data_IF_218990095710
#
_entry.id   IF_218990095710
#
_cell.length_a   1.000
_cell.length_b   1.000
_cell.length_c   1.000
_cell.angle_alpha   90.00
_cell.angle_beta   90.00
_cell.angle_gamma   90.00
#
_symmetry.space_group_name_H-M   'P 1'
#
loop_
_entity.id
_entity.type
_entity.pdbx_description
1 polymer ?
#
# COMPACT_ATOMS: atom_id res chain seq x y z
N UNK A 1 5.41 -22.82 18.14
CA UNK A 1 4.66 -22.32 19.47
C UNK A 1 3.89 -20.90 18.45
N UNK A 2 4.86 -20.27 17.51
CA UNK A 2 4.08 -19.11 16.64
C UNK A 2 3.32 -18.87 15.61
N UNK A 3 3.07 -20.58 14.72
CA UNK A 3 2.22 -20.60 13.59
C UNK A 3 0.72 -20.84 13.99
N UNK A 4 0.17 -20.38 15.09
CA UNK A 4 -1.01 -20.70 15.71
C UNK A 4 -1.44 -19.33 16.05
N UNK A 5 -0.94 -18.36 16.61
CA UNK A 5 -1.19 -16.95 15.84
C UNK A 5 -1.34 -16.05 14.65
N UNK A 6 -0.25 -16.74 13.68
CA UNK A 6 -0.64 -16.97 12.36
C UNK A 6 -1.73 -17.00 11.73
N UNK A 7 -2.26 -18.15 12.05
CA UNK A 7 -3.74 -18.63 11.62
C UNK A 7 -4.56 -18.01 12.10
N UNK A 8 -5.21 -17.37 13.46
CA UNK A 8 -6.06 -16.79 13.91
C UNK A 8 -5.78 -15.19 13.46
N UNK A 9 -4.93 -14.75 13.25
CA UNK A 9 -4.87 -13.67 12.58
C UNK A 9 -5.11 -13.70 10.81
N UNK A 10 -4.98 -14.62 9.95
CA UNK A 10 -5.68 -14.90 8.90
C UNK A 10 -7.12 -15.42 8.89
N UNK A 11 -7.37 -16.17 9.93
CA UNK A 11 -9.11 -16.56 9.61
C UNK A 11 -10.00 -15.08 10.10
N UNK A 12 -9.72 -14.54 10.41
CA UNK A 12 -10.53 -13.09 11.26
C UNK A 12 -10.44 -12.13 9.72
N UNK A 13 -9.42 -11.94 9.03
CA UNK A 13 -9.08 -11.01 7.84
C UNK A 13 -9.79 -11.45 6.40
N UNK A 14 -10.88 -10.93 7.14
CA UNK A 14 -12.08 -10.95 5.07
C UNK A 14 -11.92 -9.37 5.63
N UNK A 15 -10.82 -9.02 5.54
CA UNK A 15 -11.06 -7.27 4.99
C UNK A 15 -10.55 -7.45 3.53
N UNK A 16 -10.90 -6.37 2.58
CA UNK A 16 -11.30 -6.19 1.59
C UNK A 16 -9.24 -6.23 1.37
N UNK A 17 -8.88 -6.92 -0.15
CA UNK A 17 -7.60 -7.36 -1.04
C UNK A 17 -7.17 -5.57 -0.92
N UNK A 18 -5.86 -6.14 -1.45
CA UNK A 18 -5.14 -4.47 -1.34
C UNK A 18 -5.45 -4.08 -2.62
N UNK A 19 -6.18 -4.58 -3.68
CA UNK A 19 -6.82 -4.00 -5.05
C UNK A 19 -8.72 -3.53 -4.65
N UNK A 20 -8.93 -4.47 -3.66
CA UNK A 20 -10.19 -3.72 -3.44
C UNK A 20 -10.55 -2.67 -2.38
N UNK A 21 -9.50 -2.50 -1.59
CA UNK A 21 -9.27 -1.14 -1.02
C UNK A 21 -8.81 0.09 -1.28
N UNK A 22 -8.30 -0.26 -2.94
CA UNK A 22 -8.26 1.05 -4.11
C UNK A 22 -9.44 1.26 -5.34
N UNK A 23 -10.05 0.57 -4.95
CA UNK A 23 -11.72 0.84 -5.60
C UNK A 23 -12.25 2.26 -5.03
N UNK A 24 -12.67 2.69 -6.22
CA UNK A 24 -12.97 3.82 -5.53
C UNK A 24 -12.15 5.14 -5.37
N UNK A 25 -11.02 4.92 -5.40
CA UNK A 25 -9.79 6.14 -5.02
C UNK A 25 -9.12 6.08 -6.36
N UNK A 26 -9.00 5.13 -6.95
CA UNK A 26 -8.49 4.79 -8.54
C UNK A 26 -9.69 4.40 -9.34
N UNK A 27 -8.96 4.39 -10.64
CA UNK A 27 -9.92 4.27 -11.81
C UNK A 27 -9.21 2.55 -12.21
N UNK A 28 -8.32 2.44 -12.48
CA UNK A 28 -7.44 1.03 -12.14
C UNK A 28 -6.31 0.96 -11.21
N UNK A 29 -5.57 -0.15 -11.70
CA UNK A 29 -4.50 -0.37 -11.11
C UNK A 29 -3.05 0.41 -11.71
N UNK A 30 -3.22 0.67 -12.90
CA UNK A 30 -1.87 1.71 -13.77
C UNK A 30 -1.72 2.81 -13.12
N UNK A 31 -3.38 3.79 -12.87
CA UNK A 31 -3.28 4.94 -12.50
C UNK A 31 -3.19 4.74 -10.97
N UNK A 32 -2.94 4.28 -10.23
CA UNK A 32 -3.27 3.88 -8.71
C UNK A 32 -1.24 3.78 -9.03
N UNK A 33 -0.99 3.14 -9.30
CA UNK A 33 0.70 3.33 -9.31
C UNK A 33 1.46 4.37 -10.26
N UNK A 34 0.79 4.46 -11.21
CA UNK A 34 1.18 6.13 -11.57
C UNK A 34 1.13 7.33 -10.84
N UNK A 35 0.04 7.36 -9.93
CA UNK A 35 -0.03 8.57 -8.86
C UNK A 35 0.70 8.02 -7.55
N UNK A 36 1.14 6.65 -6.98
CA UNK A 36 2.28 6.73 -6.24
C UNK A 36 3.42 7.20 -6.61
N UNK A 37 4.26 6.60 -8.12
CA UNK A 37 5.15 6.89 -8.36
C UNK A 37 5.27 8.66 -8.71
N UNK A 38 4.32 9.59 -8.61
CA UNK A 38 4.48 11.43 -8.82
C UNK A 38 3.99 11.44 -7.04
N UNK A 39 3.69 10.89 -6.07
CA UNK A 39 3.85 10.94 -5.02
C UNK A 39 5.47 10.85 -4.29
N UNK A 40 6.15 9.98 -4.59
CA UNK A 40 7.36 9.35 -4.54
C UNK A 40 8.35 10.36 -4.96
N UNK A 41 8.79 10.33 -6.10
CA UNK A 41 8.79 11.82 -7.00
C UNK A 41 8.98 12.99 -6.21
N UNK A 42 7.73 13.59 -5.88
CA UNK A 42 7.46 14.78 -5.05
C UNK A 42 8.54 15.06 -3.72
N UNK A 43 8.16 13.83 -3.23
CA UNK A 43 8.74 13.70 -1.73
C UNK A 43 10.63 13.66 -1.99
N UNK A 44 10.67 13.03 -3.18
CA UNK A 44 12.33 12.29 -3.17
C UNK A 44 12.49 11.21 -2.58
N UNK A 45 11.89 10.21 -2.27
CA UNK A 45 11.79 9.20 -1.88
C UNK A 45 11.48 7.75 -2.30
N UNK A 46 13.27 7.06 -2.53
CA UNK A 46 13.30 5.91 -3.35
C UNK A 46 12.63 5.01 -2.29
N UNK A 47 11.75 4.23 -3.24
CA UNK A 47 11.12 3.02 -2.67
C UNK A 47 12.08 1.93 -2.61
N UNK A 48 12.53 1.44 -3.25
CA UNK A 48 14.30 0.26 -3.05
C UNK A 48 14.51 1.03 -2.10
N UNK A 49 15.34 1.77 -1.22
CA UNK A 49 16.25 2.10 -0.41
C UNK A 49 15.07 2.55 0.34
N UNK A 50 14.15 3.71 0.44
CA UNK A 50 13.69 3.54 1.84
C UNK A 50 12.01 3.03 1.37
N UNK A 51 11.60 1.71 1.56
CA UNK A 51 10.72 1.50 1.24
C UNK A 51 9.50 1.61 2.83
N UNK A 52 9.84 1.79 4.03
CA UNK A 52 8.95 2.09 5.07
C UNK A 52 8.62 3.55 5.09
N UNK A 53 9.25 4.26 4.45
CA UNK A 53 9.23 6.14 4.54
C UNK A 53 8.17 6.36 3.05
N UNK A 54 8.35 5.37 2.06
CA UNK A 54 7.68 5.62 0.56
C UNK A 54 6.02 5.05 0.91
N UNK A 55 5.83 3.90 1.56
CA UNK A 55 4.52 3.89 2.40
C UNK A 55 4.11 4.59 3.60
N UNK A 56 5.01 5.47 3.91
CA UNK A 56 4.18 6.53 4.92
C UNK A 56 3.87 7.69 3.94
N UNK A 57 5.29 7.93 2.70
CA UNK A 57 4.77 9.10 1.99
C UNK A 57 3.22 8.92 1.40
N UNK A 58 2.78 8.07 0.58
CA UNK A 58 1.91 7.57 0.20
C UNK A 58 0.96 7.88 1.32
N UNK A 59 0.64 7.44 2.23
CA UNK A 59 -0.41 7.61 3.17
C UNK A 59 -0.85 8.59 3.55
N UNK A 60 0.63 9.69 4.29
CA UNK A 60 0.31 11.37 3.70
C UNK A 60 -0.40 11.79 2.64
N UNK A 61 0.04 11.77 1.59
CA UNK A 61 -0.76 12.24 0.14
C UNK A 61 -2.19 11.86 0.29
N UNK A 62 -2.34 10.63 0.50
CA UNK A 62 -3.71 10.33 0.62
C UNK A 62 -4.20 9.20 2.28
N UNK A 63 -4.62 9.89 3.11
CA UNK A 63 -4.63 9.54 4.56
C UNK A 63 -5.94 8.43 4.66
N UNK A 64 -7.28 8.36 3.53
CA UNK A 64 -7.97 6.98 3.51
C UNK A 64 -7.46 6.17 2.88
N UNK A 65 -6.26 6.42 2.65
CA UNK A 65 -5.88 4.37 1.68
C UNK A 65 -5.69 4.07 3.18
N UNK A 66 -5.75 2.59 3.31
CA UNK A 66 -5.39 1.91 4.01
C UNK A 66 -4.10 1.33 3.73
N UNK A 67 -3.35 1.17 5.32
CA UNK A 67 -1.95 0.46 5.17
C UNK A 67 -1.76 -0.81 4.21
N UNK A 68 -2.49 -1.25 4.40
CA UNK A 68 -2.39 -2.76 3.33
C UNK A 68 -2.38 -2.16 1.84
N UNK A 69 -2.89 -1.41 1.09
CA UNK A 69 -2.95 -0.47 0.05
C UNK A 69 -1.98 -0.01 0.18
N UNK A 70 -1.53 1.04 0.48
CA UNK A 70 -0.57 1.69 0.75
C UNK A 70 1.05 1.25 0.16
N UNK A 71 1.23 -0.06 0.89
CA UNK A 71 2.13 -1.56 0.90
C UNK A 71 2.17 -1.51 0.10
N UNK A 72 0.75 -2.01 -0.47
CA UNK A 72 0.56 -3.02 -1.96
C UNK A 72 1.52 -1.97 -3.32
N UNK A 73 0.70 -0.93 -2.89
CA UNK A 73 1.25 0.47 -4.12
C UNK A 73 2.73 0.42 -4.33
N UNK A 74 3.07 0.34 -3.28
CA UNK A 74 4.74 0.77 -3.14
C UNK A 74 5.89 -0.68 -3.33
N UNK A 75 5.39 -1.82 -3.24
CA UNK A 75 5.90 -3.27 -3.92
C UNK A 75 5.55 -2.81 -5.42
N UNK A 76 4.80 -2.45 -5.77
CA UNK A 76 4.34 -2.38 -7.44
C UNK A 76 5.45 -1.56 -8.32
N UNK A 77 5.91 -0.69 -7.08
CA UNK A 77 7.40 0.21 -7.99
C UNK A 77 8.46 -0.36 -7.38
N UNK A 78 8.95 -1.46 -7.29
CA UNK A 78 10.13 -2.04 -7.00
C UNK A 78 10.82 -2.85 -7.68
#
# INVERSE_FOLDING_TARGET
>A
MFQFLRKIFNTVNTGPTPEESLVGFFPDMDAAVEWARGVLAETGTDPKAQFVRAVKDVREANPRLSLLAANHLVKQLI
#
